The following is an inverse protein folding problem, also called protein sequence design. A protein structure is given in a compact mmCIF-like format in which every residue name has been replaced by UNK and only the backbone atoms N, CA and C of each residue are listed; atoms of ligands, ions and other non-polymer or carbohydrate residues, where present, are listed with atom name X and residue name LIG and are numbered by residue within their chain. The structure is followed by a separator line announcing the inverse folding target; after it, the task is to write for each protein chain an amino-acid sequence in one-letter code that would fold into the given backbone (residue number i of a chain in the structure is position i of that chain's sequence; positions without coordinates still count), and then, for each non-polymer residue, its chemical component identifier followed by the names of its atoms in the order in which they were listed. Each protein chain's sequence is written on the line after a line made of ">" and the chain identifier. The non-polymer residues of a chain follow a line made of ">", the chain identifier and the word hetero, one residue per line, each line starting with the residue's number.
data_IF_487680119868
#
_entry.id   IF_487680119868
#
_cell.length_a   1.000
_cell.length_b   1.000
_cell.length_c   1.000
_cell.angle_alpha   90.00
_cell.angle_beta   90.00
_cell.angle_gamma   90.00
#
_symmetry.space_group_name_H-M   'P 1'
#
loop_
_entity.id
_entity.type
_entity.pdbx_description
1 polymer ?
#
# COMPACT_ATOMS: atom_id res chain seq x y z
N UNK A 1 -31.20 59.86 -14.56
CA UNK A 1 -32.35 59.35 -13.74
C UNK A 1 -31.68 57.73 -13.73
N UNK A 2 -30.99 57.29 -13.21
CA UNK A 2 -30.89 55.67 -12.91
C UNK A 2 -32.12 55.07 -11.63
N UNK A 3 -33.05 54.24 -12.98
CA UNK A 3 -33.65 53.41 -12.15
C UNK A 3 -33.23 51.96 -11.73
N UNK A 4 -33.04 52.34 -10.43
CA UNK A 4 -32.89 51.57 -9.25
C UNK A 4 -34.21 50.37 -9.15
N UNK A 5 -33.49 49.27 -9.45
CA UNK A 5 -34.40 47.80 -10.06
C UNK A 5 -33.71 47.20 -8.29
N UNK A 6 -35.13 47.12 -7.91
CA UNK A 6 -34.84 46.06 -6.53
C UNK A 6 -34.46 44.84 -6.87
N UNK A 7 -33.54 44.36 -6.06
CA UNK A 7 -32.88 43.01 -6.24
C UNK A 7 -34.05 41.74 -6.22
N UNK A 8 -35.26 41.83 -5.97
CA UNK A 8 -36.15 41.00 -6.09
C UNK A 8 -36.54 41.34 -7.40
N UNK A 9 -36.81 42.45 -8.27
CA UNK A 9 -37.00 42.21 -9.82
C UNK A 9 -36.09 41.68 -10.22
N UNK A 10 -34.26 41.46 -9.90
CA UNK A 10 -33.70 41.54 -10.97
C UNK A 10 -33.72 39.43 -10.39
N UNK A 11 -34.52 39.35 -9.45
CA UNK A 11 -34.32 37.87 -9.17
C UNK A 11 -35.34 37.29 -9.93
N UNK A 12 -36.00 37.52 -9.93
CA UNK A 12 -37.29 37.02 -10.86
C UNK A 12 -37.55 36.75 -12.27
N UNK A 13 -36.12 37.90 -12.64
CA UNK A 13 -35.85 38.04 -14.17
C UNK A 13 -34.46 36.99 -13.99
N UNK A 14 -34.40 36.52 -13.36
CA UNK A 14 -32.84 35.85 -13.30
C UNK A 14 -33.64 34.02 -13.12
N UNK A 15 -34.71 34.33 -12.57
CA UNK A 15 -35.23 33.04 -11.93
C UNK A 15 -35.86 31.76 -12.85
N UNK A 16 -34.55 30.83 -13.51
CA UNK A 16 -34.89 30.00 -14.22
C UNK A 16 -33.09 30.11 -14.93
N UNK A 17 -32.87 30.97 -15.50
CA UNK A 17 -32.02 31.50 -16.21
C UNK A 17 -29.73 31.20 -15.72
N UNK A 18 -30.01 29.90 -15.54
CA UNK A 18 -28.60 29.54 -14.94
C UNK A 18 -27.83 29.81 -16.38
N UNK A 19 -27.37 30.84 -16.22
CA UNK A 19 -25.99 30.74 -17.41
C UNK A 19 -25.00 29.69 -17.40
N UNK A 20 -24.56 29.24 -19.04
CA UNK A 20 -24.33 28.03 -19.46
C UNK A 20 -22.87 28.10 -18.02
N UNK A 21 -22.39 29.52 -18.09
CA UNK A 21 -20.88 29.67 -17.35
C UNK A 21 -21.04 29.36 -15.79
N UNK A 22 -22.17 28.68 -15.02
CA UNK A 22 -22.06 27.98 -13.72
C UNK A 22 -22.37 26.49 -14.16
N UNK A 23 -22.43 25.83 -15.30
CA UNK A 23 -22.90 24.61 -15.34
C UNK A 23 -21.13 24.20 -15.68
N UNK A 24 -20.65 24.99 -16.71
CA UNK A 24 -19.35 25.20 -17.17
C UNK A 24 -18.26 24.67 -15.99
N UNK A 25 -18.14 25.69 -14.76
CA UNK A 25 -17.18 25.71 -13.46
C UNK A 25 -17.35 24.52 -12.95
N UNK A 26 -18.04 23.12 -13.75
CA UNK A 26 -17.91 22.08 -12.94
C UNK A 26 -16.33 21.86 -13.92
N UNK A 27 -16.01 21.97 -15.20
CA UNK A 27 -14.59 21.33 -15.57
C UNK A 27 -13.46 22.26 -14.89
N UNK A 28 -12.55 21.38 -14.49
CA UNK A 28 -11.21 21.37 -13.49
C UNK A 28 -10.96 22.30 -12.12
N UNK A 29 -11.73 21.42 -11.11
CA UNK A 29 -11.11 21.96 -9.99
C UNK A 29 -9.86 21.33 -9.71
N UNK A 30 -8.65 21.58 -10.11
CA UNK A 30 -7.16 21.84 -9.95
C UNK A 30 -7.42 22.33 -8.42
N UNK A 31 -6.99 21.07 -7.64
CA UNK A 31 -7.11 20.96 -6.48
C UNK A 31 -6.25 21.73 -5.32
N UNK A 32 -6.60 22.62 -4.54
CA UNK A 32 -5.39 24.09 -4.19
C UNK A 32 -4.39 22.96 -3.04
N UNK A 33 -3.54 23.81 -3.06
CA UNK A 33 -2.43 23.35 -2.58
C UNK A 33 -1.94 22.15 -1.27
N UNK A 34 -3.25 22.90 -0.16
CA UNK A 34 -3.61 22.11 0.86
C UNK A 34 -3.96 20.49 0.33
N UNK A 35 -5.31 20.70 -0.17
CA UNK A 35 -5.74 19.56 -0.82
C UNK A 35 -4.79 18.60 -1.67
N UNK A 36 -4.21 19.26 -2.41
CA UNK A 36 -3.25 18.23 -3.17
C UNK A 36 -2.27 17.65 -2.02
N UNK A 37 -1.44 18.24 -0.95
CA UNK A 37 -0.70 17.57 -0.10
C UNK A 37 -1.94 16.28 1.03
N UNK A 38 -3.21 16.90 1.33
CA UNK A 38 -3.78 15.94 1.94
C UNK A 38 -3.84 14.57 1.01
N UNK A 39 -4.41 14.73 -0.20
CA UNK A 39 -4.25 13.88 -1.46
C UNK A 39 -3.11 13.13 -1.10
N UNK A 40 -1.86 13.47 -1.40
CA UNK A 40 -1.02 12.99 -1.59
C UNK A 40 -0.38 12.29 -0.22
N UNK A 41 -1.01 12.55 1.16
CA UNK A 41 -0.86 11.91 2.11
C UNK A 41 -1.64 10.39 2.18
N UNK A 42 -2.73 10.98 2.03
CA UNK A 42 -4.33 9.66 2.08
C UNK A 42 -3.18 8.75 1.09
N UNK A 43 -2.88 8.96 -0.38
CA UNK A 43 -2.52 8.03 -1.51
C UNK A 43 -1.72 6.77 -1.08
N UNK A 44 -0.35 8.07 -0.22
CA UNK A 44 0.95 7.11 0.44
C UNK A 44 0.32 6.37 1.51
N UNK A 45 -0.07 6.66 2.47
CA UNK A 45 -0.90 6.03 3.53
C UNK A 45 -1.36 4.58 3.36
N UNK A 46 -2.21 4.77 1.99
CA UNK A 46 -3.30 3.46 1.49
C UNK A 46 -2.22 2.68 0.90
N UNK A 47 -1.20 2.95 -0.13
CA UNK A 47 -0.18 2.09 -0.57
C UNK A 47 0.63 1.48 0.44
N UNK A 48 0.64 2.32 1.36
CA UNK A 48 1.81 1.70 2.80
C UNK A 48 0.77 0.60 3.12
N UNK A 49 -0.46 0.74 3.14
CA UNK A 49 -0.93 -0.09 3.58
C UNK A 49 -1.31 -1.21 3.52
N UNK A 50 -1.70 -1.23 2.19
CA UNK A 50 -1.85 -2.36 0.86
C UNK A 50 -0.37 -3.34 1.06
N UNK A 51 0.53 -2.61 0.91
CA UNK A 51 1.78 -3.08 0.58
C UNK A 51 2.59 -3.78 2.22
N UNK A 52 1.91 -3.40 2.92
CA UNK A 52 2.03 -4.44 4.63
C UNK A 52 1.19 -5.00 4.38
N UNK A 53 -0.30 -5.52 3.95
CA UNK A 53 -1.21 -6.38 4.38
C UNK A 53 -0.56 -7.60 3.53
N UNK A 54 0.07 -6.91 2.17
CA UNK A 54 0.05 -7.89 1.42
C UNK A 54 1.43 -8.75 2.03
N UNK A 55 2.69 -8.18 2.61
CA UNK A 55 3.94 -8.34 3.10
C UNK A 55 3.25 -9.58 4.23
N UNK A 56 2.21 -9.06 5.30
CA UNK A 56 2.14 -9.97 6.15
C UNK A 56 1.58 -11.22 5.70
N UNK A 57 1.09 -11.38 4.35
CA UNK A 57 0.29 -12.70 4.56
C UNK A 57 1.18 -13.78 4.04
N UNK A 58 2.72 -13.27 3.89
CA UNK A 58 3.74 -14.22 3.59
C UNK A 58 4.78 -14.28 4.72
N UNK A 59 5.21 -15.76 4.91
CA UNK A 59 5.54 -15.97 6.15
C UNK A 59 5.58 -14.89 7.86
N UNK A 60 5.12 -15.55 8.62
CA UNK A 60 4.05 -15.83 9.83
C UNK A 60 3.23 -15.99 10.64
N UNK A 61 3.18 -15.65 11.76
CA UNK A 61 2.83 -16.89 12.90
C UNK A 61 1.21 -17.22 12.32
N UNK A 62 0.68 -16.12 11.53
CA UNK A 62 -1.02 -16.68 11.24
C UNK A 62 -0.67 -16.32 9.67
N UNK A 63 0.12 -17.14 8.79
CA UNK A 63 0.36 -17.34 7.60
C UNK A 63 1.23 -18.59 6.95
N UNK A 64 1.44 -18.96 5.88
CA UNK A 64 1.96 -19.97 5.72
C UNK A 64 3.60 -20.21 5.66
N UNK A 65 4.15 -21.02 5.75
CA UNK A 65 5.36 -21.13 5.64
C UNK A 65 5.83 -21.01 4.86
N UNK A 66 7.33 -20.08 4.81
CA UNK A 66 7.94 -19.70 3.67
C UNK A 66 8.80 -21.06 2.54
N UNK A 67 8.61 -21.57 1.39
CA UNK A 67 9.39 -22.57 1.03
C UNK A 67 11.10 -21.91 0.69
N UNK A 68 11.58 -22.41 1.29
CA UNK A 68 13.40 -21.69 0.25
C UNK A 68 13.99 -23.26 -0.14
N UNK A 69 14.36 -23.20 -1.61
CA UNK A 69 15.30 -24.50 -1.95
C UNK A 69 16.41 -23.63 -2.14
N UNK A 70 17.25 -24.52 -1.91
CA UNK A 70 18.89 -24.48 -1.88
C UNK A 70 19.08 -24.93 -3.14
N UNK A 71 19.90 -24.43 -4.14
CA UNK A 71 20.10 -25.36 -5.25
C UNK A 71 21.58 -25.22 -5.62
N UNK A 72 22.76 -25.88 -5.64
CA UNK A 72 24.11 -25.81 -5.89
C UNK A 72 24.57 -25.53 -7.29
N UNK A 73 25.08 -24.73 -7.72
CA UNK A 73 25.43 -24.25 -8.94
C UNK A 73 26.71 -25.01 -9.76
N UNK A 74 27.85 -25.49 -8.51
CA UNK A 74 28.59 -26.13 -8.90
C UNK A 74 28.88 -27.24 -7.98
N UNK A 75 29.61 -28.31 -8.16
CA UNK A 75 29.41 -29.53 -7.72
C UNK A 75 29.85 -29.62 -6.49
N UNK A 76 30.96 -28.54 -6.28
CA UNK A 76 32.54 -28.24 -5.50
C UNK A 76 31.50 -28.06 -4.18
N UNK A 77 30.38 -27.46 -4.53
CA UNK A 77 29.79 -26.20 -3.15
C UNK A 77 29.20 -27.54 -2.16
N UNK A 78 29.41 -27.04 -1.15
CA UNK A 78 29.28 -27.59 0.13
C UNK A 78 28.01 -27.07 0.83
N UNK A 79 26.77 -27.94 0.44
CA UNK A 79 25.27 -26.99 1.14
C UNK A 79 25.12 -27.37 2.19
N UNK A 80 25.41 -28.38 3.24
CA UNK A 80 25.91 -28.75 4.61
C UNK A 80 26.15 -27.43 5.32
N UNK A 81 27.25 -27.16 4.76
CA UNK A 81 27.95 -25.70 5.42
C UNK A 81 26.51 -24.48 5.58
N UNK A 82 26.69 -24.22 4.08
CA UNK A 82 25.46 -23.32 3.57
C UNK A 82 24.13 -23.04 5.04
N UNK A 83 23.87 -24.53 5.17
CA UNK A 83 22.63 -25.27 5.93
C UNK A 83 23.27 -24.64 7.07
N UNK A 84 24.45 -24.96 7.65
CA UNK A 84 25.06 -25.05 8.83
C UNK A 84 25.03 -22.93 9.36
N UNK A 85 25.39 -22.61 8.54
CA UNK A 85 25.51 -20.99 8.25
C UNK A 85 23.98 -20.77 8.72
N UNK A 86 22.64 -20.91 8.08
CA UNK A 86 21.20 -20.86 7.80
C UNK A 86 21.06 -20.75 9.16
N UNK A 87 20.72 -21.95 9.79
CA UNK A 87 20.59 -22.37 10.85
C UNK A 87 20.85 -22.32 11.79
N UNK A 88 22.35 -22.12 12.32
CA UNK A 88 22.91 -21.11 13.32
C UNK A 88 22.68 -19.64 13.37
N UNK A 89 22.28 -18.30 12.36
CA UNK A 89 22.27 -17.35 12.66
C UNK A 89 21.54 -16.58 13.51
N UNK A 90 20.42 -17.35 14.19
CA UNK A 90 20.13 -17.02 15.05
C UNK A 90 20.20 -17.92 16.42
N UNK A 91 20.17 -17.64 17.86
CA UNK A 91 20.37 -18.95 18.75
C UNK A 91 19.27 -18.97 19.53
N UNK A 92 18.49 -18.23 18.90
CA UNK A 92 16.54 -18.65 19.60
C UNK A 92 15.83 -19.05 18.40
N UNK A 93 16.51 -19.54 17.40
CA UNK A 93 15.91 -20.75 16.45
C UNK A 93 15.02 -21.84 16.55
N UNK A 94 14.48 -22.31 16.30
CA UNK A 94 14.06 -23.72 16.40
C UNK A 94 13.89 -24.19 15.10
N UNK A 95 14.83 -25.37 15.39
CA UNK A 95 15.31 -26.47 13.95
C UNK A 95 14.36 -27.60 13.91
N UNK A 96 13.67 -28.13 13.80
CA UNK A 96 13.42 -29.42 13.40
C UNK A 96 13.66 -30.38 12.32
N UNK A 97 14.47 -31.29 12.03
CA UNK A 97 14.46 -32.02 10.71
C UNK A 97 13.76 -33.21 10.19
N UNK A 98 13.18 -32.94 8.80
CA UNK A 98 12.13 -34.10 8.54
C UNK A 98 13.28 -35.23 7.83
N UNK A 99 12.73 -36.71 8.10
CA UNK A 99 13.03 -37.92 7.48
C UNK A 99 13.55 -37.42 5.47
N UNK A 100 12.74 -37.05 5.11
CA UNK A 100 12.78 -36.54 3.56
C UNK A 100 13.76 -35.66 3.02
N UNK A 101 14.80 -34.79 4.24
CA UNK A 101 15.77 -34.05 3.94
C UNK A 101 15.31 -32.41 4.01
N UNK A 102 13.97 -31.98 4.60
CA UNK A 102 13.37 -31.21 4.86
C UNK A 102 13.67 -30.57 6.11
N UNK A 103 13.98 -29.41 6.43
CA UNK A 103 14.60 -28.20 7.30
C UNK A 103 13.06 -27.52 7.75
N UNK A 104 12.78 -27.39 9.31
CA UNK A 104 11.53 -26.60 9.18
C UNK A 104 12.69 -25.63 10.84
N UNK A 105 12.42 -24.57 10.40
CA UNK A 105 13.46 -23.63 10.48
C UNK A 105 12.19 -22.67 11.01
N UNK A 106 11.51 -21.92 12.08
CA UNK A 106 10.82 -21.51 12.91
C UNK A 106 12.21 -20.21 14.15
N UNK A 107 11.69 -19.30 13.71
CA UNK A 107 12.44 -17.63 14.11
C UNK A 107 11.25 -16.92 15.07
N UNK A 108 11.88 -17.03 16.27
CA UNK A 108 11.15 -16.09 17.27
C UNK A 108 11.03 -14.31 16.74
N UNK A 109 11.89 -13.73 16.93
CA UNK A 109 12.27 -12.10 16.27
C UNK A 109 11.78 -12.16 15.05
N UNK A 110 11.18 -12.57 14.30
CA UNK A 110 11.07 -11.86 12.91
C UNK A 110 9.55 -11.57 12.74
#
# INVERSE_FOLDING_TARGET
>A
MGRHRSKGSINSEVKGNVGVKVLSKRATKNLGKSARRLQSSQIRKNKREEVLQQKRNFGGSHSAPILICLIPLQEDVDTDNILSIITKADESANITNNPCGLIHLRLSNF
#
